data_IF_112299946563
#
_entry.id   IF_112299946563
#
_cell.length_a   1.000
_cell.length_b   1.000
_cell.length_c   1.000
_cell.angle_alpha   90.00
_cell.angle_beta   90.00
_cell.angle_gamma   90.00
#
_symmetry.space_group_name_H-M   'P 1'
#
loop_
_entity.id
_entity.type
_entity.pdbx_description
1 polymer ?
#
# COMPACT_ATOMS: atom_id res chain seq x y z
N UNK A 1 -24.95 -14.78 -0.82
CA UNK A 1 -23.56 -15.56 -1.11
C UNK A 1 -22.65 -15.52 -0.27
N UNK A 2 -22.23 -16.71 0.33
CA UNK A 2 -20.78 -16.93 0.71
C UNK A 2 -19.95 -16.69 -0.59
N UNK A 3 -18.74 -15.49 -0.60
CA UNK A 3 -17.74 -15.44 -1.26
C UNK A 3 -16.81 -16.08 -1.03
N UNK A 4 -16.84 -17.14 -0.12
CA UNK A 4 -15.43 -17.90 0.38
C UNK A 4 -14.38 -17.70 0.14
N UNK A 5 -14.10 -16.35 0.24
CA UNK A 5 -12.80 -16.21 0.56
C UNK A 5 -11.97 -16.22 1.99
N UNK A 6 -11.24 -16.51 1.76
CA UNK A 6 -10.24 -16.43 2.95
C UNK A 6 -9.65 -14.95 3.89
N UNK A 7 -9.78 -14.71 4.67
CA UNK A 7 -9.39 -13.45 5.66
C UNK A 7 -7.96 -13.96 6.36
N UNK A 8 -7.63 -13.01 6.68
CA UNK A 8 -6.69 -12.58 7.58
C UNK A 8 -6.69 -14.07 9.23
N UNK A 9 -8.07 -14.15 9.22
CA UNK A 9 -8.52 -15.23 10.30
C UNK A 9 -8.18 -16.38 10.10
N UNK A 10 -8.23 -16.97 9.24
CA UNK A 10 -8.12 -17.76 7.98
C UNK A 10 -6.73 -18.56 8.20
N UNK A 11 -5.49 -17.99 8.18
CA UNK A 11 -4.25 -18.18 8.12
C UNK A 11 -3.85 -17.91 9.19
N UNK A 12 -2.41 -18.32 9.52
CA UNK A 12 -1.70 -18.42 10.83
C UNK A 12 -0.58 -17.67 10.26
N UNK A 13 -0.56 -16.32 11.36
CA UNK A 13 0.30 -15.18 10.89
C UNK A 13 1.44 -15.58 12.51
N UNK A 14 0.96 -15.87 13.34
CA UNK A 14 2.00 -15.95 14.59
C UNK A 14 3.44 -16.30 14.16
N UNK A 15 4.53 -15.50 14.47
CA UNK A 15 6.05 -15.78 14.02
C UNK A 15 6.37 -15.02 12.61
N UNK A 16 5.55 -14.96 11.69
CA UNK A 16 5.84 -14.73 10.35
C UNK A 16 5.60 -13.26 9.85
N UNK A 17 6.46 -13.30 8.84
CA UNK A 17 6.16 -12.29 8.49
C UNK A 17 5.20 -12.04 7.00
N UNK A 18 4.35 -11.05 7.25
CA UNK A 18 3.49 -10.87 6.49
C UNK A 18 3.20 -9.26 6.22
N UNK A 19 3.63 -9.96 4.54
CA UNK A 19 3.18 -8.42 3.82
C UNK A 19 2.23 -7.60 3.77
N UNK A 20 1.56 -6.40 4.00
CA UNK A 20 0.14 -6.46 4.11
C UNK A 20 0.18 -4.93 3.39
N UNK A 21 -0.87 -4.90 2.13
CA UNK A 21 -1.09 -4.09 1.52
C UNK A 21 -2.33 -3.28 1.65
N UNK A 22 -1.60 -2.22 2.15
CA UNK A 22 -2.72 -0.64 2.40
C UNK A 22 -3.17 0.22 1.58
N UNK A 23 -4.49 1.17 1.73
CA UNK A 23 -4.41 2.08 0.81
C UNK A 23 -4.14 3.16 1.93
N UNK A 24 -3.28 3.97 1.88
CA UNK A 24 -2.23 5.01 2.31
C UNK A 24 -2.20 6.39 1.32
N UNK A 25 -2.87 6.15 0.46
CA UNK A 25 -2.91 7.10 -0.81
C UNK A 25 -3.82 8.78 -0.24
N UNK A 26 -3.47 9.14 0.91
CA UNK A 26 -4.18 10.45 1.76
C UNK A 26 -3.94 11.60 1.25
N UNK A 27 -4.67 12.76 0.98
CA UNK A 27 -4.28 14.04 0.56
C UNK A 27 -3.41 14.59 1.83
N UNK A 28 -2.38 15.37 1.23
CA UNK A 28 -1.20 16.02 1.54
C UNK A 28 -1.79 17.48 1.45
N UNK A 29 -1.40 18.69 2.46
CA UNK A 29 -1.25 19.73 2.43
C UNK A 29 -0.88 20.62 0.81
N UNK A 30 -1.00 21.50 0.51
CA UNK A 30 -0.15 21.59 -1.08
C UNK A 30 0.58 22.61 -0.70
N UNK A 31 0.94 23.05 0.20
CA UNK A 31 1.79 23.95 0.67
C UNK A 31 3.15 23.38 0.91
N UNK A 32 3.22 22.20 0.60
CA UNK A 32 4.18 21.11 0.82
C UNK A 32 5.39 20.85 2.43
N UNK A 33 4.13 20.99 3.30
CA UNK A 33 4.57 20.84 4.55
C UNK A 33 4.32 19.73 5.19
N UNK A 34 4.39 18.66 4.06
CA UNK A 34 4.02 17.10 4.21
C UNK A 34 2.95 16.58 5.33
N UNK A 35 1.80 18.00 5.92
CA UNK A 35 0.91 17.75 6.67
C UNK A 35 -0.27 16.83 5.93
N UNK A 36 -0.31 15.76 6.58
CA UNK A 36 -1.85 14.91 5.81
C UNK A 36 -3.17 16.08 6.85
N UNK A 37 -4.30 15.99 5.50
CA UNK A 37 -5.49 16.47 5.83
C UNK A 37 -6.07 15.56 6.11
N UNK A 38 -6.52 14.53 5.33
CA UNK A 38 -7.52 13.57 6.32
C UNK A 38 -6.91 12.66 6.33
N UNK A 39 -7.01 11.37 7.48
CA UNK A 39 -6.45 10.40 7.69
C UNK A 39 -7.35 9.07 7.66
N UNK A 40 -8.41 9.42 7.50
CA UNK A 40 -9.52 7.94 7.01
C UNK A 40 -8.86 6.71 6.77
N UNK A 41 -7.81 6.77 5.73
CA UNK A 41 -7.66 5.66 5.01
C UNK A 41 -6.52 5.01 5.71
N UNK A 42 -5.74 5.34 6.75
CA UNK A 42 -4.64 4.72 7.09
C UNK A 42 -5.57 4.38 8.60
N UNK A 43 -6.62 5.42 9.10
CA UNK A 43 -7.66 4.86 10.10
C UNK A 43 -8.36 3.44 10.08
N UNK A 44 -8.60 3.53 8.69
CA UNK A 44 -9.31 2.17 8.10
C UNK A 44 -8.60 1.16 8.08
N UNK A 45 -7.47 1.13 7.91
CA UNK A 45 -6.14 0.07 8.30
C UNK A 45 -5.64 -0.73 9.19
N UNK A 46 -6.19 0.22 10.15
CA UNK A 46 -5.78 -0.08 11.65
C UNK A 46 -6.44 -1.22 12.24
N UNK A 47 -7.53 -1.67 12.11
CA UNK A 47 -7.78 -2.76 12.53
C UNK A 47 -7.15 -4.08 12.06
N UNK A 48 -6.86 -4.47 10.47
CA UNK A 48 -6.07 -4.80 10.29
C UNK A 48 -4.47 -5.46 10.85
N UNK A 49 -4.11 -3.89 10.92
CA UNK A 49 -2.76 -4.16 11.52
C UNK A 49 -2.79 -3.71 12.89
N UNK A 50 -3.56 -3.94 13.64
CA UNK A 50 -3.94 -4.24 14.89
C UNK A 50 -4.03 -5.88 15.21
N UNK A 51 -4.85 -6.50 14.50
CA UNK A 51 -5.51 -7.86 14.35
C UNK A 51 -3.91 -8.79 14.60
N UNK A 52 -2.95 -8.24 13.18
CA UNK A 52 -1.85 -8.62 12.92
C UNK A 52 -0.58 -8.70 13.74
N UNK A 53 -0.69 -7.60 14.59
CA UNK A 53 0.27 -7.15 15.86
C UNK A 53 -0.08 -7.83 16.87
N UNK A 54 -1.04 -7.70 17.28
CA UNK A 54 -1.74 -8.90 18.68
C UNK A 54 -1.23 -10.24 18.21
N UNK A 55 -1.85 -10.46 17.06
CA UNK A 55 -1.44 -12.34 16.64
C UNK A 55 0.12 -12.41 16.36
N UNK A 56 1.27 -11.64 17.03
CA UNK A 56 2.52 -11.73 17.62
C UNK A 56 3.42 -12.35 15.65
N UNK A 57 2.70 -11.31 14.42
CA UNK A 57 3.15 -11.56 13.45
C UNK A 57 3.89 -10.04 13.02
N UNK A 58 5.41 -10.40 11.98
CA UNK A 58 5.83 -9.20 11.81
C UNK A 58 5.39 -8.69 10.64
N UNK A 59 5.23 -7.16 10.67
CA UNK A 59 4.19 -6.45 9.79
C UNK A 59 5.03 -5.68 8.55
N UNK A 60 4.86 -5.96 7.37
CA UNK A 60 5.68 -5.15 6.63
C UNK A 60 4.40 -4.40 5.69
N UNK A 61 4.01 -3.39 5.87
CA UNK A 61 3.17 -2.60 5.28
C UNK A 61 4.02 -2.05 3.76
N UNK A 62 2.77 -2.15 3.13
CA UNK A 62 3.12 -1.50 1.83
C UNK A 62 2.07 -0.51 0.95
N UNK A 63 2.07 0.37 0.46
CA UNK A 63 1.25 1.31 0.00
C UNK A 63 1.49 2.43 -1.27
N UNK A 64 0.90 2.79 -2.02
CA UNK A 64 1.42 4.09 -2.85
C UNK A 64 0.70 5.08 -2.39
N UNK A 65 1.41 6.75 -2.50
CA UNK A 65 0.95 7.62 -2.69
C UNK A 65 0.85 8.09 -4.25
N UNK A 66 0.04 9.06 -4.14
CA UNK A 66 -0.29 10.48 -5.67
C UNK A 66 0.19 9.33 -6.88
N UNK A 67 0.91 9.79 -7.98
CA UNK A 67 1.39 9.30 -9.37
C UNK A 67 2.58 9.49 -9.14
N UNK A 68 3.99 9.51 -8.88
CA UNK A 68 5.10 9.65 -9.46
C UNK A 68 5.57 9.54 -10.67
N UNK A 69 6.67 9.68 -11.17
CA UNK A 69 7.20 9.49 -12.34
C UNK A 69 8.35 8.79 -11.86
N UNK A 70 8.62 7.32 -11.86
CA UNK A 70 9.58 6.54 -11.62
C UNK A 70 10.85 6.58 -11.90
N UNK A 71 10.77 7.79 -13.13
CA UNK A 71 12.49 7.55 -14.04
C UNK A 71 12.25 9.27 -14.33
N UNK A 72 13.22 10.34 -14.29
CA UNK A 72 13.98 11.42 -14.80
C UNK A 72 13.00 11.84 -16.11
N UNK A 73 13.33 10.64 -16.86
CA UNK A 73 12.92 10.73 -18.33
C UNK A 73 11.37 10.71 -18.57
N UNK A 74 11.08 10.40 -17.90
CA UNK A 74 8.82 9.91 -17.39
C UNK A 74 8.64 11.66 -17.22
N UNK A 75 9.77 12.17 -16.09
CA UNK A 75 9.12 13.52 -15.59
C UNK A 75 9.32 14.39 -16.50
N UNK A 76 9.98 14.38 -17.29
CA UNK A 76 10.70 15.41 -18.23
C UNK A 76 9.52 15.59 -19.22
N UNK A 77 9.60 14.25 -20.09
CA UNK A 77 8.07 14.00 -21.11
C UNK A 77 6.69 14.44 -20.77
N UNK A 78 6.07 14.50 -19.31
CA UNK A 78 4.93 14.67 -18.34
C UNK A 78 5.17 15.98 -18.15
N UNK A 79 6.15 16.26 -17.75
CA UNK A 79 6.24 18.02 -17.60
C UNK A 79 6.15 18.63 -18.80
N UNK A 80 6.66 18.10 -19.78
CA UNK A 80 6.84 19.09 -21.25
C UNK A 80 5.67 19.16 -21.96
N UNK A 81 4.62 17.78 -21.41
CA UNK A 81 3.17 17.70 -22.00
C UNK A 81 2.64 18.73 -21.71
N UNK A 82 2.98 19.13 -20.62
CA UNK A 82 1.79 20.00 -19.62
C UNK A 82 2.68 21.84 -19.61
N UNK A 83 3.11 21.73 -20.92
CA UNK A 83 3.81 23.18 -21.60
C UNK A 83 5.02 23.77 -20.64
N UNK A 84 5.75 22.93 -19.78
CA UNK A 84 6.91 23.21 -19.20
C UNK A 84 8.00 23.25 -20.14
N UNK A 85 9.20 24.01 -20.22
CA UNK A 85 10.39 24.16 -20.88
C UNK A 85 11.19 22.96 -20.31
N UNK A 86 11.59 21.67 -21.44
CA UNK A 86 12.33 21.27 -21.03
C UNK A 86 13.89 21.41 -20.64
N UNK A 87 14.16 22.35 -20.80
CA UNK A 87 15.44 23.55 -20.46
C UNK A 87 15.77 23.26 -18.75
N UNK A 88 14.53 23.52 -18.53
CA UNK A 88 14.07 24.21 -16.95
C UNK A 88 14.20 23.13 -15.65
N UNK A 89 14.04 21.68 -16.51
CA UNK A 89 13.21 20.21 -16.11
C UNK A 89 14.53 19.66 -15.44
N UNK A 90 15.37 19.31 -14.10
CA UNK A 90 16.62 18.89 -13.71
C UNK A 90 16.14 17.42 -12.74
N UNK A 91 16.89 16.94 -12.59
CA UNK A 91 16.76 15.81 -11.86
C UNK A 91 16.70 16.22 -10.17
N UNK A 92 17.36 17.14 -9.68
CA UNK A 92 17.14 18.27 -8.39
C UNK A 92 15.36 18.16 -8.38
N UNK A 93 14.36 18.88 -9.19
CA UNK A 93 12.96 19.16 -9.17
C UNK A 93 12.41 17.54 -9.53
N UNK A 94 12.83 16.68 -10.35
CA UNK A 94 12.09 15.84 -10.44
C UNK A 94 12.43 14.60 -8.91
N UNK A 95 13.54 14.48 -8.10
CA UNK A 95 13.77 14.09 -7.25
C UNK A 95 12.89 14.96 -5.39
N UNK A 96 12.74 16.34 -5.89
CA UNK A 96 12.12 16.44 -4.88
C UNK A 96 10.80 16.03 -5.02
N UNK A 97 10.28 16.46 -6.60
CA UNK A 97 8.29 15.80 -6.70
C UNK A 97 8.55 14.43 -6.32
N UNK A 98 9.34 13.58 -5.72
CA UNK A 98 9.22 11.84 -5.56
C UNK A 98 9.20 12.46 -3.65
N UNK A 99 10.11 13.43 -3.34
CA UNK A 99 10.07 13.92 -1.65
C UNK A 99 8.78 13.65 -1.07
N UNK A 100 8.14 14.78 -2.03
CA UNK A 100 6.75 14.83 -1.81
C UNK A 100 5.68 14.18 -1.72
N UNK A 101 6.32 13.06 -2.07
CA UNK A 101 5.10 11.52 -2.63
C UNK A 101 5.48 10.51 -1.66
N UNK A 102 6.77 10.69 -0.70
CA UNK A 102 6.87 9.54 0.25
C UNK A 102 6.02 9.71 1.27
N UNK A 103 5.93 8.08 1.69
CA UNK A 103 5.21 7.64 2.50
C UNK A 103 5.84 7.84 4.34
N UNK A 104 7.03 9.18 4.31
CA UNK A 104 7.32 8.80 5.66
C UNK A 104 6.62 10.31 6.31
N UNK A 105 5.76 10.63 5.67
CA UNK A 105 4.42 11.42 6.72
C UNK A 105 3.26 10.50 7.38
N UNK A 106 3.31 9.55 6.62
CA UNK A 106 2.19 8.44 6.63
C UNK A 106 2.83 7.38 8.04
N UNK A 107 3.95 6.81 7.72
CA UNK A 107 5.04 6.23 8.69
C UNK A 107 4.53 7.00 10.22
N UNK A 108 4.82 8.46 10.31
CA UNK A 108 4.76 9.32 11.61
C UNK A 108 3.83 8.94 11.99
N UNK A 109 2.14 8.99 11.26
CA UNK A 109 0.96 9.40 12.18
C UNK A 109 0.87 8.13 12.19
N UNK A 110 1.07 6.78 11.31
CA UNK A 110 0.82 5.65 11.63
C UNK A 110 1.27 5.21 13.25
N UNK A 111 2.63 5.76 13.73
CA UNK A 111 3.41 5.30 14.68
C UNK A 111 1.96 6.14 15.83
N UNK A 112 1.92 7.33 15.50
CA UNK A 112 1.02 7.94 16.87
C UNK A 112 -0.19 7.30 16.72
N UNK A 113 -0.87 6.72 15.70
CA UNK A 113 -2.46 6.09 15.97
C UNK A 113 -1.81 4.61 16.82
N UNK A 114 -0.86 3.81 16.36
CA UNK A 114 -0.72 2.62 16.95
C UNK A 114 -0.03 2.81 18.24
N UNK A 115 0.60 3.92 18.78
CA UNK A 115 1.29 4.13 20.00
C UNK A 115 2.54 3.24 20.20
N UNK A 116 3.30 2.99 19.35
CA UNK A 116 4.22 1.86 18.68
C UNK A 116 5.54 2.72 17.72
N UNK A 117 6.58 2.57 17.61
CA UNK A 117 7.60 2.67 16.27
C UNK A 117 6.54 2.26 15.15
N UNK A 118 6.94 2.73 14.09
CA UNK A 118 6.77 2.49 12.59
C UNK A 118 8.38 2.61 12.16
N UNK A 119 8.69 1.57 11.61
CA UNK A 119 9.74 1.42 11.17
C UNK A 119 9.61 1.85 9.46
N UNK A 120 10.75 2.64 9.25
CA UNK A 120 10.37 3.12 7.91
C UNK A 120 11.45 2.94 6.87
N UNK A 121 11.59 2.06 5.63
CA UNK A 121 12.17 1.76 4.49
C UNK A 121 12.07 2.91 3.82
N UNK A 122 13.76 3.19 3.49
CA UNK A 122 14.22 4.27 2.42
C UNK A 122 13.78 3.61 0.53
N UNK A 123 13.79 2.35 0.57
CA UNK A 123 13.11 1.93 -0.52
C UNK A 123 11.96 0.90 -0.59
N UNK A 124 11.99 0.17 -1.77
CA UNK A 124 10.59 -0.81 -1.48
C UNK A 124 11.48 -2.43 -1.45
N UNK A 125 12.12 -2.83 -2.84
CA UNK A 125 12.92 -3.99 -2.46
C UNK A 125 14.20 -3.89 -2.35
N UNK A 126 14.67 -2.87 -2.35
CA UNK A 126 16.11 -2.19 -2.24
C UNK A 126 17.15 -2.78 -1.38
N UNK A 127 18.38 -2.81 -0.57
CA UNK A 127 18.97 -3.05 0.10
C UNK A 127 18.74 -2.79 1.81
N UNK A 128 17.53 -1.55 1.64
CA UNK A 128 17.31 -0.57 2.97
C UNK A 128 16.01 -2.13 3.44
N UNK A 129 15.14 -1.90 2.43
CA UNK A 129 14.09 -2.89 2.70
C UNK A 129 14.46 -4.46 3.38
N UNK A 130 15.34 -5.20 2.48
CA UNK A 130 15.97 -6.42 2.49
C UNK A 130 16.09 -6.58 4.06
N UNK A 131 17.27 -5.67 4.18
CA UNK A 131 18.06 -5.54 5.67
C UNK A 131 16.94 -5.25 6.37
N UNK A 132 16.12 -4.38 6.72
CA UNK A 132 14.62 -4.14 7.42
C UNK A 132 13.84 -5.19 7.99
N UNK A 133 13.39 -5.88 6.82
CA UNK A 133 12.36 -6.76 7.01
C UNK A 133 12.92 -7.95 7.46
N UNK A 134 14.93 -8.39 7.04
CA UNK A 134 14.93 -9.37 7.60
C UNK A 134 15.30 -9.44 9.30
N UNK A 135 15.76 -8.16 9.82
CA UNK A 135 15.44 -7.82 11.15
C UNK A 135 14.33 -7.41 11.93
N UNK A 136 13.61 -7.64 11.10
CA UNK A 136 11.99 -7.34 11.58
C UNK A 136 11.42 -8.57 12.74
N UNK A 137 11.05 -8.27 13.53
CA UNK A 137 10.73 -8.85 14.84
C UNK A 137 9.10 -9.76 14.79
N UNK A 138 8.23 -10.33 15.18
CA UNK A 138 7.30 -10.11 15.68
C UNK A 138 6.76 -9.41 16.21
N UNK A 139 5.17 -8.82 16.50
CA UNK A 139 4.98 -7.59 16.66
C UNK A 139 5.64 -6.68 16.32
N UNK A 140 6.42 -6.25 15.67
CA UNK A 140 6.82 -4.35 14.91
C UNK A 140 6.28 -4.55 13.17
N UNK A 141 6.40 -3.39 12.68
CA UNK A 141 5.69 -3.18 11.74
C UNK A 141 6.76 -1.97 10.90
N UNK A 142 6.89 -2.66 9.97
CA UNK A 142 7.78 -1.73 8.85
C UNK A 142 7.01 -1.28 7.62
N UNK A 143 7.04 0.25 7.24
CA UNK A 143 6.77 0.25 6.25
C UNK A 143 8.06 0.34 4.97
N UNK A 144 7.42 -0.11 3.51
CA UNK A 144 8.28 0.18 2.92
C UNK A 144 7.95 1.87 1.73
N UNK A 145 8.84 2.36 1.18
CA UNK A 145 8.96 3.51 0.48
C UNK A 145 7.36 3.15 -0.52
N UNK A 146 7.21 4.33 -1.15
CA UNK A 146 6.12 4.16 -2.02
C UNK A 146 6.16 3.63 -3.13
N UNK A 147 4.96 2.39 -3.06
CA UNK A 147 5.36 1.30 -4.68
C UNK A 147 5.57 1.83 -5.80
N UNK A 148 4.71 2.96 -5.89
CA UNK A 148 5.69 3.52 -7.13
C UNK A 148 6.37 4.19 -8.20
N UNK A 149 7.14 4.22 -6.87
CA UNK A 149 8.53 4.58 -6.97
C UNK A 149 9.59 3.39 -8.36
N UNK A 150 8.43 2.37 -8.21
CA UNK A 150 9.14 0.94 -9.02
C UNK A 150 8.48 1.06 -10.36
N UNK A 151 9.25 1.24 -11.31
CA UNK A 151 8.86 1.65 -12.40
C UNK A 151 7.92 0.03 -12.97
N UNK A 152 7.94 -1.15 -12.84
CA UNK A 152 7.15 -2.32 -12.68
C UNK A 152 5.77 -1.96 -11.74
N UNK A 153 5.47 -1.66 -10.94
CA UNK A 153 4.35 -1.75 -9.84
C UNK A 153 2.94 -1.45 -10.89
N UNK A 154 2.95 -0.48 -11.99
CA UNK A 154 1.58 -0.15 -12.59
C UNK A 154 1.69 -0.86 -13.61
N UNK A 155 2.54 -2.16 -14.07
CA UNK A 155 2.77 -2.93 -15.13
C UNK A 155 2.44 -4.22 -14.40
N UNK A 156 2.45 -4.52 -13.04
CA UNK A 156 2.37 -6.16 -12.41
C UNK A 156 3.62 -7.12 -13.19
N UNK A 157 4.27 -6.05 -12.77
CA UNK A 157 6.15 -6.61 -13.46
C UNK A 157 6.28 -8.17 -12.46
N UNK A 158 6.63 -9.21 -12.97
CA UNK A 158 6.52 -10.11 -12.47
C UNK A 158 7.65 -10.39 -11.36
N UNK A 159 9.46 -9.92 -11.87
CA UNK A 159 10.33 -9.53 -11.21
C UNK A 159 10.14 -8.62 -9.80
N UNK A 160 9.33 -7.55 -9.88
CA UNK A 160 9.75 -6.88 -8.70
C UNK A 160 8.15 -7.57 -7.97
N UNK A 161 7.63 -7.88 -8.11
CA UNK A 161 6.14 -9.31 -7.79
C UNK A 161 6.78 -10.04 -6.70
N UNK A 162 7.62 -10.85 -7.75
CA UNK A 162 8.73 -11.62 -6.62
C UNK A 162 9.60 -11.20 -5.19
N UNK A 163 10.34 -10.09 -6.08
CA UNK A 163 10.90 -9.47 -5.06
C UNK A 163 10.11 -8.56 -3.97
N UNK A 164 9.20 -8.48 -4.19
CA UNK A 164 8.24 -7.87 -2.91
C UNK A 164 7.89 -9.32 -2.41
N UNK A 165 7.65 -10.61 -2.77
CA UNK A 165 6.96 -11.72 -1.80
C UNK A 165 8.17 -11.81 -1.09
N UNK A 166 9.57 -12.22 -1.35
CA UNK A 166 10.48 -12.74 -0.73
C UNK A 166 10.67 -11.60 0.36
N UNK A 167 10.04 -10.75 1.04
CA UNK A 167 10.35 -10.20 1.76
C UNK A 167 9.13 -10.87 2.97
N UNK A 168 8.57 -11.80 2.38
CA UNK A 168 6.92 -12.20 3.56
C UNK A 168 6.91 -13.83 3.31
N UNK A 169 6.57 -14.05 4.11
CA UNK A 169 5.56 -15.69 4.08
C UNK A 169 4.52 -15.71 3.76
N UNK A 170 3.45 -14.48 4.20
CA UNK A 170 1.69 -14.42 4.25
C UNK A 170 1.83 -13.50 3.00
N UNK A 171 0.97 -12.71 2.19
CA UNK A 171 0.10 -11.56 1.51
C UNK A 171 -0.93 -11.59 2.06
N UNK A 172 -1.14 -10.44 2.84
CA UNK A 172 -2.43 -9.93 3.35
C UNK A 172 -3.24 -8.45 2.11
N UNK A 173 -3.84 -8.75 1.56
CA UNK A 173 -4.65 -7.88 0.84
C UNK A 173 -5.85 -6.79 1.51
N UNK A 174 -5.11 -5.57 1.74
CA UNK A 174 -6.80 -4.65 2.45
C UNK A 174 -6.57 -3.43 1.99
N UNK A 175 -6.59 -3.63 0.51
CA UNK A 175 -6.44 -1.99 -0.13
C UNK A 175 -7.69 -1.89 -0.83
N UNK A 176 -8.95 -1.85 -0.61
CA UNK A 176 -10.35 -1.88 -1.16
C UNK A 176 -10.18 -1.06 -2.47
N UNK A 177 -9.82 0.69 -2.72
CA UNK A 177 -9.68 1.33 -3.25
C UNK A 177 -8.44 0.91 -4.49
N UNK A 178 -7.57 0.11 -4.30
CA UNK A 178 -6.59 -0.50 -5.37
C UNK A 178 -6.81 -1.94 -6.32
N UNK A 179 -7.59 -2.14 -5.04
CA UNK A 179 -7.16 -3.97 -5.50
C UNK A 179 -7.77 -4.95 -7.05
N UNK A 180 -9.31 -3.71 -7.56
CA UNK A 180 -9.35 -3.81 -9.30
C UNK A 180 -8.46 -3.63 -9.95
N UNK A 181 -6.75 -3.16 -9.42
CA UNK A 181 -6.06 -2.84 -10.80
C UNK A 181 -5.13 -4.28 -10.14
N UNK A 182 -4.45 -4.51 -11.46
CA UNK A 182 -3.40 -5.89 -11.47
C UNK A 182 -2.01 -4.99 -11.49
N UNK A 183 -1.59 -4.40 -10.02
CA UNK A 183 -0.20 -4.29 -9.90
C UNK A 183 0.27 -5.03 -9.54
N UNK A 184 1.72 -5.14 -9.20
CA UNK A 184 2.76 -5.94 -8.62
C UNK A 184 2.77 -6.25 -7.15
N UNK A 185 2.14 -4.92 -5.81
CA UNK A 185 1.79 -4.84 -4.91
C UNK A 185 0.22 -5.17 -4.59
N UNK A 186 -0.72 -6.09 -5.84
CA UNK A 186 -2.16 -5.80 -5.65
C UNK A 186 -2.16 -7.25 -5.98
N UNK A 187 -2.11 -7.65 -7.46
CA UNK A 187 -2.54 -8.76 -7.44
C UNK A 187 -0.90 -9.41 -8.00
N UNK A 188 0.29 -9.32 -8.71
CA UNK A 188 1.76 -9.82 -8.91
C UNK A 188 2.07 -10.94 -7.72
N UNK A 189 2.02 -10.28 -6.44
CA UNK A 189 2.63 -10.91 -5.20
C UNK A 189 1.67 -12.08 -4.81
N UNK A 190 0.20 -12.32 -4.92
CA UNK A 190 -0.30 -13.49 -4.71
C UNK A 190 -0.12 -14.29 -5.60
N UNK A 191 0.56 -14.36 -6.80
CA UNK A 191 1.10 -15.12 -7.43
C UNK A 191 2.66 -16.35 -6.59
N UNK A 192 2.98 -15.22 -5.38
CA UNK A 192 4.12 -16.32 -4.93
C UNK A 192 3.68 -16.78 -3.46
N UNK A 193 2.57 -15.89 -2.74
CA UNK A 193 2.68 -15.80 -1.25
C UNK A 193 1.30 -16.43 -1.06
N UNK A 194 1.28 -17.26 -0.01
CA UNK A 194 -0.49 -17.54 0.36
C UNK A 194 -0.93 -16.23 0.51
N UNK A 195 -2.51 -15.91 0.28
CA UNK A 195 -2.92 -14.52 0.05
C UNK A 195 -4.21 -14.91 0.74
N UNK A 196 -4.65 -13.55 1.21
CA UNK A 196 -5.98 -13.11 2.13
C UNK A 196 -6.58 -12.19 2.03
N UNK A 197 -7.54 -11.38 2.60
CA UNK A 197 -7.75 -10.29 2.51
C UNK A 197 -7.95 -10.20 4.12
N UNK A 198 -7.53 -8.74 4.04
CA UNK A 198 -8.10 -8.07 5.26
C UNK A 198 -9.24 -7.71 6.01
N UNK A 199 -9.82 -6.88 6.66
CA UNK A 199 -10.91 -6.64 7.49
C UNK A 199 -11.70 -5.48 6.47
N UNK A 200 -10.62 -4.70 5.99
CA UNK A 200 -11.55 -3.52 5.23
C UNK A 200 -11.67 -4.14 3.96
N UNK A 201 -11.32 -5.06 3.07
CA UNK A 201 -11.81 -5.52 2.22
C UNK A 201 -12.67 -6.88 2.78
N UNK A 202 -12.69 -7.42 3.88
CA UNK A 202 -13.78 -8.82 3.97
C UNK A 202 -15.52 -7.45 4.32
N UNK A 203 -15.49 -6.90 4.91
CA UNK A 203 -16.36 -5.44 5.01
C UNK A 203 -17.03 -5.15 3.78
N UNK A 204 -15.71 -4.85 2.98
CA UNK A 204 -16.68 -4.13 1.55
C UNK A 204 -17.37 -5.36 0.76
N UNK A 205 -16.89 -6.65 0.85
CA UNK A 205 -17.37 -7.48 -0.05
C UNK A 205 -18.70 -7.93 1.15
N UNK A 206 -18.57 -8.07 2.37
CA UNK A 206 -19.87 -8.55 2.97
C UNK A 206 -20.97 -7.44 2.79
N UNK A 207 -20.81 -6.40 2.48
CA UNK A 207 -21.69 -4.97 2.59
C UNK A 207 -22.14 -5.01 0.81
N UNK A 208 -21.53 -4.80 -0.23
CA UNK A 208 -21.65 -4.91 -1.59
C UNK A 208 -22.34 -6.28 -1.74
N UNK A 209 -21.71 -7.21 -1.05
CA UNK A 209 -22.21 -8.90 -1.64
C UNK A 209 -23.53 -8.88 -0.80
N UNK A 210 -23.28 -8.50 0.02
CA UNK A 210 -24.87 -8.67 0.76
C UNK A 210 -26.02 -7.57 0.23
N UNK A 211 -25.82 -6.78 -0.35
CA UNK A 211 -26.82 -6.00 -1.35
C UNK A 211 -27.43 -5.76 -2.48
N UNK A 212 -26.24 -7.32 -3.37
CA UNK A 212 -26.63 -7.77 -4.24
C UNK A 212 -26.97 -8.74 -4.16
N UNK A 213 -26.83 -9.57 -3.21
CA UNK A 213 -27.22 -10.94 -2.74
C UNK A 213 -29.01 -10.91 -2.51
N UNK A 214 -29.48 -9.65 -1.65
CA UNK A 214 -30.54 -10.22 -1.50
C UNK A 214 -31.16 -8.11 -1.06
N UNK A 215 -31.29 -7.64 -2.36
CA UNK A 215 -31.30 -5.82 -2.70
C UNK A 215 -32.78 -5.54 -1.88
N UNK A 216 -32.48 -4.78 -1.02
CA UNK A 216 -33.75 -3.79 -0.46
C UNK A 216 -34.05 -3.02 -2.00
N UNK A 217 -35.76 -3.07 -2.14
CA UNK A 217 -36.52 -2.86 -3.37
C UNK A 217 -36.68 -1.27 -2.79
N UNK A 218 -36.23 0.33 -3.87
CA UNK A 218 -35.91 -0.07 -4.99
C UNK A 218 -34.35 0.14 -4.38
N UNK A 219 -33.53 -0.94 -5.89
CA UNK A 219 -31.96 -0.94 -5.80
C UNK A 219 -31.45 0.36 -6.53
N UNK A 220 -30.66 1.49 -6.52
CA UNK A 220 -29.79 2.32 -7.42
C UNK A 220 -28.88 2.32 -7.38
N UNK A 221 -28.29 1.73 -8.54
CA UNK A 221 -26.48 2.00 -8.72
C UNK A 221 -26.30 3.23 -9.23
N UNK A 222 -25.69 3.99 -8.77
CA UNK A 222 -24.75 5.59 -9.32
C UNK A 222 -23.30 5.02 -9.80
N UNK A 223 -23.22 5.11 -11.58
CA UNK A 223 -21.54 4.37 -11.64
C UNK A 223 -21.06 5.99 -11.91
N UNK A 224 -19.91 5.99 -11.39
CA UNK A 224 -19.04 7.20 -11.75
C UNK A 224 -17.58 7.39 -12.57
#
# INVERSE_FOLDING_TARGET
MNYNKKTVRDIGVAGKKVLLRCDFNVPMAKDGSGIITDDKRIRAALPTIQYLLDHNAAVIACSHMGKPNPTFEAYVKKQTEKGKDPATLTEEKWKKSLAELSLKPVAARLSELLGREVIMAADVVGPDAQAKAAALQPGQILLLENTRFEKGETKNDPALAKAMASLAEVYVSDAFGAVHRAHASTAGVADYLPAVSGFLIQKELEIIGGALANPKRPLVAILG
#
